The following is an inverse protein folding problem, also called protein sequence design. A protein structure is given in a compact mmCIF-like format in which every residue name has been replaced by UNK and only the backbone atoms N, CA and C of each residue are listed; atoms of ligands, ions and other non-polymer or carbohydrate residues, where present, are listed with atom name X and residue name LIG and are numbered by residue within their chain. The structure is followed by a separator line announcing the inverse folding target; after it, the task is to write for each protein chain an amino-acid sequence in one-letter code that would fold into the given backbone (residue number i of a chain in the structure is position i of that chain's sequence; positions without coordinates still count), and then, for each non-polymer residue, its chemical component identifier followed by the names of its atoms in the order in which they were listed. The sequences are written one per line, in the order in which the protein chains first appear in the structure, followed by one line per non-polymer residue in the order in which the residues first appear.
data_IF_559394601917
#
_entry.id   IF_559394601917
#
_cell.length_a   1.000
_cell.length_b   1.000
_cell.length_c   1.000
_cell.angle_alpha   90.00
_cell.angle_beta   90.00
_cell.angle_gamma   90.00
#
_symmetry.space_group_name_H-M   'P 1'
#
loop_
_entity.id
_entity.type
_entity.pdbx_description
1 polymer ?
#
# COMPACT_ATOMS: atom_id res chain seq x y z
N UNK A 1 15.85 -8.62 -5.48
CA UNK A 1 15.24 -7.98 -4.11
C UNK A 1 16.17 -8.63 -3.19
N UNK A 2 16.61 -9.23 -2.50
CA UNK A 2 17.35 -9.08 -1.20
C UNK A 2 18.60 -8.35 -1.48
N UNK A 3 19.24 -8.46 -2.56
CA UNK A 3 20.28 -7.38 -2.82
C UNK A 3 20.02 -5.70 -2.82
N UNK A 4 18.72 -5.40 -2.76
CA UNK A 4 18.29 -3.96 -2.78
C UNK A 4 17.86 -3.75 -1.73
N UNK A 5 17.55 -4.93 -0.50
CA UNK A 5 17.34 -4.94 0.62
C UNK A 5 18.26 -4.30 1.77
N UNK A 6 19.32 -4.99 1.25
CA UNK A 6 20.56 -4.98 2.02
C UNK A 6 21.26 -3.59 1.59
N UNK A 7 21.00 -3.54 0.26
CA UNK A 7 22.26 -2.08 -0.16
C UNK A 7 21.53 -0.90 0.32
N UNK A 8 19.70 -0.63 0.22
CA UNK A 8 19.45 0.65 0.56
C UNK A 8 18.81 0.72 1.89
N UNK A 9 18.30 -0.72 2.14
CA UNK A 9 17.30 -1.16 3.66
C UNK A 9 16.20 -1.31 3.53
N UNK A 10 14.79 -0.36 4.34
CA UNK A 10 13.86 -0.55 4.02
C UNK A 10 13.39 0.58 3.03
N UNK A 11 12.16 0.34 2.48
CA UNK A 11 11.44 1.25 1.96
C UNK A 11 10.93 2.54 2.60
N UNK A 12 11.41 3.84 2.43
CA UNK A 12 10.80 5.36 3.67
C UNK A 12 9.02 5.62 3.14
N UNK A 13 8.19 4.83 4.20
CA UNK A 13 7.42 5.24 3.63
C UNK A 13 6.75 6.62 4.00
N UNK A 14 6.17 7.44 3.41
CA UNK A 14 5.70 8.92 3.52
C UNK A 14 4.08 9.34 3.44
N UNK A 15 3.67 8.08 3.06
CA UNK A 15 1.97 8.08 2.69
C UNK A 15 1.05 8.53 3.57
N UNK A 16 1.35 8.96 5.05
CA UNK A 16 0.81 9.06 5.99
C UNK A 16 0.59 10.82 5.68
N UNK A 17 1.32 11.87 5.49
CA UNK A 17 1.41 13.29 5.29
C UNK A 17 1.34 13.55 3.74
N UNK A 18 1.41 12.47 2.90
CA UNK A 18 2.11 13.29 1.20
C UNK A 18 1.04 11.95 0.35
N UNK A 19 0.66 12.70 -0.13
CA UNK A 19 -0.12 11.62 -1.05
C UNK A 19 0.88 11.51 -2.61
N UNK A 20 2.06 12.11 -2.55
CA UNK A 20 3.31 12.10 -3.80
C UNK A 20 4.53 12.58 -3.16
N UNK A 21 5.35 11.81 -4.05
CA UNK A 21 6.59 12.06 -3.40
C UNK A 21 8.07 11.70 -4.38
N UNK A 22 8.61 12.68 -4.61
CA UNK A 22 10.22 12.05 -5.41
C UNK A 22 10.45 11.29 -4.49
N UNK A 23 11.18 10.15 -5.85
CA UNK A 23 12.00 8.97 -5.19
C UNK A 23 12.73 8.44 -5.70
N UNK A 24 13.56 7.68 -6.07
CA UNK A 24 14.76 7.23 -6.77
C UNK A 24 14.50 5.53 -6.91
N UNK A 25 14.52 5.49 -7.92
CA UNK A 25 14.30 3.50 -8.39
C UNK A 25 15.77 2.79 -7.91
N UNK A 26 15.04 1.87 -7.28
CA UNK A 26 16.06 0.88 -6.77
C UNK A 26 16.07 -0.54 -7.42
N UNK A 27 14.81 -0.84 -7.91
CA UNK A 27 14.52 -1.68 -8.62
C UNK A 27 13.63 -2.04 -9.94
N UNK A 28 13.37 -2.75 -11.17
CA UNK A 28 12.43 -2.37 -12.29
C UNK A 28 12.85 -3.30 -12.89
N UNK A 29 11.69 -4.38 -13.07
CA UNK A 29 11.28 -4.72 -14.44
C UNK A 29 10.07 -4.84 -15.18
N UNK A 30 10.07 -5.73 -15.78
CA UNK A 30 8.33 -5.46 -16.85
C UNK A 30 7.51 -5.36 -15.97
N UNK A 31 7.34 -6.30 -14.62
CA UNK A 31 5.52 -6.42 -14.17
C UNK A 31 5.94 -5.23 -12.64
N UNK A 32 6.84 -4.81 -12.07
CA UNK A 32 7.49 -4.30 -10.74
C UNK A 32 8.50 -3.85 -10.76
N UNK A 33 7.98 -2.28 -9.63
CA UNK A 33 9.14 -1.20 -9.09
C UNK A 33 9.40 -1.15 -8.04
N UNK A 34 10.61 -0.85 -7.32
CA UNK A 34 10.53 -0.44 -6.12
C UNK A 34 11.31 0.99 -5.90
N UNK A 35 10.73 1.85 -4.90
CA UNK A 35 11.78 3.56 -4.75
C UNK A 35 12.11 3.11 -3.43
N UNK A 36 13.01 4.06 -2.50
CA UNK A 36 13.75 4.39 -1.64
C UNK A 36 12.69 4.74 -0.90
N UNK A 37 11.93 5.53 -1.55
CA UNK A 37 10.75 6.24 -0.84
C UNK A 37 9.29 5.99 -1.52
N UNK A 38 8.57 6.08 -0.82
CA UNK A 38 6.81 5.92 -1.60
C UNK A 38 5.90 6.29 -0.70
N UNK A 39 4.42 7.31 -1.40
CA UNK A 39 3.41 7.70 -0.93
C UNK A 39 2.58 6.42 -0.80
N UNK A 40 2.37 5.41 -1.30
CA UNK A 40 1.94 4.28 -1.60
C UNK A 40 2.00 3.33 -0.53
N UNK A 41 0.53 2.96 0.23
CA UNK A 41 0.39 2.37 1.11
C UNK A 41 0.15 0.58 0.52
N UNK A 42 1.66 0.19 1.35
CA UNK A 42 1.37 -1.84 0.78
C UNK A 42 -0.16 -2.45 1.25
N UNK A 43 -0.60 -3.27 0.68
CA UNK A 43 -1.30 -4.23 1.19
C UNK A 43 -1.11 -4.69 2.59
N UNK A 44 -2.46 -4.83 3.54
CA UNK A 44 -1.98 -5.81 4.83
C UNK A 44 -3.32 -5.49 5.46
N UNK A 45 -3.54 -6.70 6.13
CA UNK A 45 -4.70 -6.48 7.59
C UNK A 45 -6.23 -6.72 6.38
N UNK A 46 -6.03 -7.16 5.44
CA UNK A 46 -7.14 -7.08 4.34
C UNK A 46 -7.63 -6.03 3.44
N UNK A 47 -6.81 -4.69 3.18
CA UNK A 47 -6.67 -3.74 2.85
C UNK A 47 -6.06 -3.38 1.53
N UNK A 48 -6.22 -3.25 0.20
CA UNK A 48 -5.94 -3.51 -0.87
C UNK A 48 -4.90 -2.06 -0.99
N UNK A 49 -3.92 -2.64 -1.81
CA UNK A 49 -2.91 -1.75 -1.32
C UNK A 49 -3.17 -0.45 -2.45
N UNK A 50 -2.05 0.30 -2.33
CA UNK A 50 -2.90 1.79 -3.23
C UNK A 50 -2.19 1.51 -4.58
N UNK A 51 -3.09 2.49 -5.47
CA UNK A 51 -2.83 2.74 -7.00
C UNK A 51 -2.76 3.98 -7.41
N UNK A 52 -2.03 4.68 -8.07
CA UNK A 52 -1.65 5.42 -9.04
C UNK A 52 -0.61 5.63 -10.26
N UNK A 53 -0.10 6.34 -10.38
CA UNK A 53 1.51 6.34 -11.21
C UNK A 53 2.89 7.06 -10.78
N UNK A 54 3.47 6.09 -11.64
CA UNK A 54 4.68 7.06 -10.94
C UNK A 54 5.50 7.24 -12.86
N UNK A 55 6.44 8.51 -12.50
CA UNK A 55 6.40 9.43 -13.95
C UNK A 55 7.56 9.68 -13.48
N UNK A 56 8.72 9.48 -14.45
CA UNK A 56 10.18 10.17 -15.14
C UNK A 56 10.04 11.01 -16.05
N UNK A 57 11.43 11.82 -16.59
CA UNK A 57 11.53 12.41 -17.59
C UNK A 57 11.40 11.66 -18.74
N UNK A 58 11.44 10.19 -18.84
CA UNK A 58 11.57 9.51 -20.30
C UNK A 58 10.12 8.36 -20.00
N UNK A 59 9.63 8.35 -18.95
CA UNK A 59 8.93 7.32 -18.95
C UNK A 59 7.47 7.58 -17.99
N UNK A 60 6.61 6.47 -18.05
CA UNK A 60 5.27 6.66 -17.01
C UNK A 60 4.56 5.00 -17.24
N UNK A 61 4.53 4.87 -16.34
CA UNK A 61 3.91 3.74 -15.60
C UNK A 61 2.87 3.69 -14.49
N UNK A 62 1.67 2.79 -14.33
CA UNK A 62 0.65 2.62 -13.60
C UNK A 62 0.77 1.84 -12.33
N UNK A 63 0.76 2.27 -11.28
CA UNK A 63 0.71 1.44 -10.72
C UNK A 63 -0.84 0.80 -10.58
N UNK A 64 -0.68 -0.53 -9.63
CA UNK A 64 -1.92 -1.24 -10.23
C UNK A 64 -2.60 -2.03 -9.12
N UNK A 65 -1.38 -1.80 -8.13
CA UNK A 65 -1.13 -2.69 -6.90
C UNK A 65 0.23 -2.40 -5.94
N UNK A 66 0.06 -2.06 -4.79
CA UNK A 66 1.63 -2.44 -3.89
C UNK A 66 1.28 -2.91 -2.74
N UNK A 67 2.24 -3.85 -2.51
CA UNK A 67 2.36 -5.01 -1.89
C UNK A 67 3.69 -5.01 -1.20
N UNK A 68 4.07 -5.24 0.12
CA UNK A 68 4.65 -5.90 0.92
C UNK A 68 6.23 -6.88 1.07
N UNK A 69 7.08 -6.94 0.25
CA UNK A 69 8.20 -7.70 0.14
C UNK A 69 9.32 -7.77 1.35
N UNK A 70 9.54 -8.81 1.52
CA UNK A 70 11.35 -8.99 2.01
C UNK A 70 10.98 -8.47 3.69
N UNK A 71 10.36 -8.07 4.67
CA UNK A 71 10.59 -7.01 5.87
C UNK A 71 10.55 -6.03 5.64
N UNK A 72 10.03 -5.28 4.56
CA UNK A 72 9.48 -3.82 4.85
C UNK A 72 10.02 -3.26 3.31
N UNK A 73 10.08 -3.73 1.70
CA UNK A 73 10.37 -3.59 0.71
C UNK A 73 8.65 -3.35 -0.16
N UNK A 74 8.38 -1.72 -0.15
CA UNK A 74 7.38 -1.43 -1.08
C UNK A 74 7.48 -1.76 -2.22
N UNK A 75 6.21 -2.80 -3.22
CA UNK A 75 6.36 -3.33 -4.43
C UNK A 75 5.66 -2.59 -5.19
N UNK A 76 5.71 -1.99 -6.29
CA UNK A 76 4.70 -1.92 -7.11
C UNK A 76 4.43 -2.26 -8.17
N UNK A 77 3.54 -3.10 -8.25
CA UNK A 77 3.19 -3.83 -8.98
C UNK A 77 2.62 -2.97 -10.75
N UNK A 78 3.33 -2.67 -11.78
CA UNK A 78 3.01 -1.79 -12.79
C UNK A 78 2.59 -2.01 -14.26
N UNK A 79 1.75 -0.98 -14.65
CA UNK A 79 1.38 -1.30 -16.11
C UNK A 79 2.23 -0.07 -16.59
N UNK A 80 3.20 -0.10 -17.73
CA UNK A 80 3.82 0.38 -18.63
C UNK A 80 2.89 1.40 -19.17
N UNK A 81 2.35 2.69 -19.55
CA UNK A 81 1.72 3.55 -20.25
C UNK A 81 2.69 4.17 -21.40
N UNK A 82 3.68 4.56 -21.60
CA UNK A 82 4.51 5.36 -22.18
C UNK A 82 6.20 5.26 -21.70
N UNK A 83 7.12 4.91 -22.52
CA UNK A 83 8.70 5.08 -22.32
C UNK A 83 9.00 4.32 -21.15
N UNK A 84 10.10 4.15 -20.79
CA UNK A 84 10.68 3.69 -19.72
C UNK A 84 11.55 3.72 -18.48
N UNK A 85 11.32 3.40 -17.16
CA UNK A 85 11.61 3.62 -16.28
C UNK A 85 13.07 2.93 -15.84
N UNK A 86 14.47 3.42 -15.36
CA UNK A 86 15.34 2.78 -15.06
C UNK A 86 15.91 2.84 -13.96
N UNK A 87 16.71 1.98 -13.56
CA UNK A 87 17.44 2.31 -12.11
C UNK A 87 18.39 3.29 -11.86
N UNK A 88 18.39 3.79 -10.37
CA UNK A 88 18.54 5.14 -10.32
C UNK A 88 18.42 6.16 -10.65
N UNK A 89 16.77 6.13 -11.53
CA UNK A 89 16.43 7.56 -12.04
C UNK A 89 15.60 8.39 -11.00
N UNK A 90 15.53 9.61 -11.03
CA UNK A 90 14.47 10.51 -10.28
C UNK A 90 13.43 9.96 -10.65
N UNK A 91 12.11 10.22 -10.08
CA UNK A 91 10.63 9.75 -10.76
C UNK A 91 10.01 10.29 -9.19
N UNK A 92 8.76 10.67 -9.95
CA UNK A 92 7.41 11.26 -9.38
C UNK A 92 6.41 10.72 -8.95
N UNK A 93 6.51 9.89 -7.83
CA UNK A 93 5.27 8.57 -7.51
C UNK A 93 4.18 9.63 -6.93
N UNK A 94 3.29 9.32 -7.66
CA UNK A 94 1.69 9.88 -7.09
C UNK A 94 0.54 8.96 -7.38
N UNK A 95 -0.06 8.53 -6.25
CA UNK A 95 -1.03 7.60 -5.57
C UNK A 95 -2.84 8.77 -6.22
N UNK A 96 -3.48 7.92 -6.21
CA UNK A 96 -4.75 7.60 -6.82
C UNK A 96 -5.76 8.44 -5.65
N UNK A 97 -5.82 9.52 -5.23
CA UNK A 97 -6.58 9.74 -4.22
C UNK A 97 -7.99 9.49 -4.04
N UNK A 98 -8.70 9.39 -5.14
CA UNK A 98 -10.42 9.26 -4.98
C UNK A 98 -10.66 7.62 -4.87
N UNK A 99 -9.49 6.79 -4.86
CA UNK A 99 -9.32 5.52 -4.96
C UNK A 99 -9.27 5.25 -3.18
N UNK A 100 -8.34 5.99 -2.77
CA UNK A 100 -7.73 5.98 -1.46
C UNK A 100 -8.59 6.16 -0.46
N UNK A 101 -9.49 7.32 -0.94
CA UNK A 101 -10.76 7.67 -0.08
C UNK A 101 -11.63 6.90 0.06
N UNK A 102 -12.32 6.01 -1.11
CA UNK A 102 -13.21 5.43 -1.27
C UNK A 102 -12.72 3.67 -0.31
N UNK A 103 -11.30 2.96 -0.28
CA UNK A 103 -10.99 1.95 0.33
C UNK A 103 -11.15 2.59 1.69
N UNK A 104 -10.80 4.18 2.53
CA UNK A 104 -10.60 4.04 3.90
C UNK A 104 -12.21 4.53 4.12
N UNK A 105 -13.19 5.13 3.43
CA UNK A 105 -14.10 5.19 3.94
C UNK A 105 -14.94 3.83 4.54
N UNK A 106 -14.71 3.00 3.31
CA UNK A 106 -15.20 1.42 3.33
C UNK A 106 -14.54 0.75 4.39
N UNK A 107 -13.19 0.61 4.78
CA UNK A 107 -12.25 0.30 5.98
C UNK A 107 -12.95 0.78 7.34
N UNK A 108 -12.61 2.14 7.48
CA UNK A 108 -13.84 2.96 8.51
C UNK A 108 -15.30 2.39 8.59
N UNK A 109 -16.01 2.12 7.81
CA UNK A 109 -17.40 1.47 7.78
C UNK A 109 -17.50 0.34 8.15
N UNK A 110 -16.60 -0.75 7.59
CA UNK A 110 -16.42 -1.87 8.63
C UNK A 110 -15.99 -1.69 10.01
N UNK A 111 -14.95 -1.17 10.38
CA UNK A 111 -14.59 -1.17 11.62
C UNK A 111 -15.51 -0.47 12.70
N UNK A 112 -16.48 0.56 12.06
CA UNK A 112 -17.19 1.16 13.31
C UNK A 112 -18.63 0.25 13.16
N UNK A 113 -18.99 -0.67 11.99
CA UNK A 113 -20.22 -1.59 12.02
C UNK A 113 -19.28 -2.86 12.77
N UNK A 114 -18.40 -3.29 13.05
CA UNK A 114 -17.57 -4.47 13.95
C UNK A 114 -17.64 -3.73 15.36
N UNK A 115 -17.31 -2.71 15.64
CA UNK A 115 -17.33 -1.71 16.98
C UNK A 115 -18.73 -2.03 17.45
N UNK A 116 -19.71 -1.29 16.92
CA UNK A 116 -21.42 -1.11 17.43
C UNK A 116 -21.70 -2.04 16.57
N UNK A 117 -21.58 -3.30 16.33
CA UNK A 117 -22.13 -4.92 16.54
C UNK A 117 -21.43 -5.21 17.86
N UNK A 118 -20.23 -5.15 18.47
CA UNK A 118 -19.36 -5.38 19.33
C UNK A 118 -19.98 -4.70 20.63
N UNK A 119 -20.67 -3.68 20.42
CA UNK A 119 -21.19 -2.68 21.66
C UNK A 119 -22.68 -3.16 21.72
N UNK A 120 -23.70 -3.34 20.58
CA UNK A 120 -25.21 -3.72 20.74
C UNK A 120 -24.84 -5.33 21.17
N UNK A 121 -23.99 -6.37 20.47
CA UNK A 121 -24.41 -7.61 21.03
C UNK A 121 -23.10 -7.69 22.47
N UNK A 122 -22.29 -7.13 22.88
CA UNK A 122 -21.32 -6.90 23.97
C UNK A 122 -22.01 -6.63 25.24
N UNK A 123 -23.15 -6.18 25.85
CA UNK A 123 -24.12 -5.70 27.12
C UNK A 123 -25.20 -6.73 27.50
N UNK A 124 -25.57 -7.64 26.35
CA UNK A 124 -26.79 -8.44 25.90
C UNK A 124 -26.42 -9.73 26.50
N UNK A 125 -25.29 -9.73 26.24
CA UNK A 125 -24.30 -11.73 26.49
C UNK A 125 -24.71 -11.43 28.04
N UNK A 126 -25.53 -11.33 29.13
CA UNK A 126 -25.22 -12.33 30.21
C UNK A 126 -25.86 -13.77 29.69
N UNK A 127 -24.86 -14.38 30.40
CA UNK A 127 -24.99 -15.88 30.42
C UNK A 127 -26.66 -16.25 30.98
N UNK A 128 -27.03 -17.40 30.47
CA UNK A 128 -27.55 -18.34 30.93
C UNK A 128 -26.93 -19.85 30.67
N UNK A 129 -26.94 -20.98 31.89
CA UNK A 129 -25.95 -21.80 31.72
C UNK A 129 -26.17 -22.94 30.42
N UNK A 130 -25.96 -24.09 30.91
CA UNK A 130 -25.54 -24.55 31.82
C UNK A 130 -25.05 -26.68 31.20
N UNK A 131 -23.75 -27.01 31.60
CA UNK A 131 -24.05 -28.66 31.60
C UNK A 131 -22.86 -28.73 32.05
N UNK A 132 -22.23 -30.07 32.83
CA UNK A 132 -20.89 -30.57 32.85
C UNK A 132 -21.18 -31.77 32.27
N UNK A 133 -20.13 -32.67 31.73
CA UNK A 133 -19.73 -33.46 31.23
C UNK A 133 -18.26 -33.84 31.95
#
# INVERSE_FOLDING_TARGET
MSAVLEAHGRTGFVGREHDEAEAEVLFVDDEMVVLDRTPFYAESGGQVGDTGSITSDTGRVRVVDTTLALDGLHCHRIEVVDGTIEVGQQVRAVIDGDRRSSIMRNHTGTHILHWALRQVLGEHVKQQGSWVG
#
